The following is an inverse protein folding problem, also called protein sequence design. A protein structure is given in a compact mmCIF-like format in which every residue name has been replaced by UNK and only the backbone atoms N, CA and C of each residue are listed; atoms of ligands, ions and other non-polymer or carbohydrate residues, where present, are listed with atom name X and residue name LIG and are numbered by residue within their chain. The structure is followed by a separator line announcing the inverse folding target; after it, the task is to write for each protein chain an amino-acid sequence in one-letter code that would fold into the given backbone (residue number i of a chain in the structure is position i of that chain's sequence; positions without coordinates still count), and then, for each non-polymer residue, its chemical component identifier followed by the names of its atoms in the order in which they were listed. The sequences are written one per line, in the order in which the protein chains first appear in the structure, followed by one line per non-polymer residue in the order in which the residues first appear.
data_IF_574994969725
#
_entry.id   IF_574994969725
#
_cell.length_a   1.000
_cell.length_b   1.000
_cell.length_c   1.000
_cell.angle_alpha   90.00
_cell.angle_beta   90.00
_cell.angle_gamma   90.00
#
_symmetry.space_group_name_H-M   'P 1'
#
loop_
_entity.id
_entity.type
_entity.pdbx_description
1 polymer ?
#
# COMPACT_ATOMS: atom_id res chain seq x y z
N UNK A 1 -10.43 -20.18 20.41
CA UNK A 1 -9.53 -18.84 19.47
C UNK A 1 -8.12 -19.20 19.07
N UNK A 2 -7.67 -20.25 19.92
CA UNK A 2 -6.16 -20.57 19.70
C UNK A 2 -6.08 -21.41 18.52
N UNK A 3 -6.65 -21.69 17.88
CA UNK A 3 -6.41 -22.68 17.05
C UNK A 3 -6.51 -22.38 15.78
N UNK A 4 -7.35 -20.94 15.79
CA UNK A 4 -7.21 -20.15 14.36
C UNK A 4 -6.17 -19.75 13.99
N UNK A 5 -5.25 -19.41 15.22
CA UNK A 5 -4.73 -18.56 15.22
C UNK A 5 -3.20 -18.93 14.93
N UNK A 6 -3.54 -20.66 15.44
CA UNK A 6 -2.07 -21.26 15.21
C UNK A 6 -2.04 -21.63 13.52
N UNK A 7 -3.51 -21.52 13.06
CA UNK A 7 -3.80 -22.08 11.54
C UNK A 7 -2.89 -20.84 10.68
N UNK A 8 -2.92 -19.89 11.68
CA UNK A 8 -2.40 -18.54 10.42
C UNK A 8 -1.35 -17.81 10.52
N UNK A 9 -0.57 -18.73 11.60
CA UNK A 9 1.09 -18.97 11.75
C UNK A 9 1.98 -19.68 10.64
N UNK A 10 1.55 -20.18 9.95
CA UNK A 10 2.11 -20.36 8.75
C UNK A 10 3.15 -20.36 7.67
N UNK A 11 4.08 -20.90 8.07
CA UNK A 11 5.23 -20.28 7.45
C UNK A 11 5.42 -20.29 5.82
N UNK A 12 4.09 -19.96 5.51
CA UNK A 12 4.17 -19.99 3.74
C UNK A 12 3.47 -18.27 4.06
N UNK A 13 2.84 -17.58 4.88
CA UNK A 13 2.13 -16.31 4.93
C UNK A 13 3.05 -15.08 4.24
N UNK A 14 2.59 -14.00 3.61
CA UNK A 14 3.80 -13.29 3.61
C UNK A 14 2.99 -12.32 4.41
N UNK A 15 1.70 -12.06 4.79
CA UNK A 15 0.55 -11.17 5.84
C UNK A 15 0.41 -11.91 6.44
N UNK A 16 0.62 -11.45 7.66
CA UNK A 16 -0.42 -12.13 9.01
C UNK A 16 -0.75 -10.96 9.53
N UNK A 17 -2.38 -10.93 10.10
CA UNK A 17 -2.95 -10.12 10.80
C UNK A 17 -3.39 -10.49 12.06
N UNK A 18 -2.92 -10.17 13.18
CA UNK A 18 -3.66 -10.87 14.65
C UNK A 18 -4.80 -9.73 15.33
N UNK A 19 -5.67 -10.00 15.71
CA UNK A 19 -6.42 -8.95 16.64
C UNK A 19 -6.69 -7.48 16.35
N UNK A 20 -6.70 -7.16 14.91
CA UNK A 20 -5.89 -5.76 14.43
C UNK A 20 -7.40 -4.70 14.91
N UNK A 21 -7.28 -3.73 15.55
CA UNK A 21 -7.96 -2.41 15.63
C UNK A 21 -7.93 -1.26 14.78
N UNK A 22 -8.31 -0.52 14.47
CA UNK A 22 -7.80 0.85 14.71
C UNK A 22 -9.50 1.40 14.74
N UNK A 23 -9.45 2.23 16.10
CA UNK A 23 -10.09 3.53 16.00
C UNK A 23 -9.82 4.85 15.74
N UNK A 24 -10.70 5.86 15.54
CA UNK A 24 -10.81 6.72 15.41
C UNK A 24 -11.66 7.61 16.80
N UNK A 25 -10.75 9.01 16.84
CA UNK A 25 -11.76 9.47 18.18
C UNK A 25 -12.34 10.51 16.82
N UNK A 26 -14.15 10.54 17.33
CA UNK A 26 -15.09 11.00 16.66
C UNK A 26 -15.40 12.25 17.32
N UNK A 27 -14.97 13.03 17.82
CA UNK A 27 -15.39 14.39 18.67
C UNK A 27 -15.03 14.23 20.38
N UNK A 28 -16.02 14.66 21.22
CA UNK A 28 -14.89 14.68 22.28
C UNK A 28 -15.37 13.80 23.38
N UNK A 29 -16.60 12.36 23.01
CA UNK A 29 -16.67 11.35 23.86
C UNK A 29 -16.84 9.84 23.12
N UNK A 30 -16.86 10.11 21.85
CA UNK A 30 -16.86 9.20 21.03
C UNK A 30 -15.71 8.53 20.04
N UNK A 31 -15.76 7.33 19.91
CA UNK A 31 -15.04 6.52 18.94
C UNK A 31 -15.52 5.58 18.27
N UNK A 32 -14.81 6.01 17.09
CA UNK A 32 -15.35 4.95 15.38
C UNK A 32 -14.56 3.98 15.82
N UNK A 33 -15.20 2.88 15.57
CA UNK A 33 -14.23 1.50 15.62
C UNK A 33 -14.45 1.52 13.87
N UNK A 34 -13.43 1.42 13.71
CA UNK A 34 -13.03 1.19 11.82
C UNK A 34 -12.84 -0.41 11.49
N UNK A 35 -12.19 -0.55 12.31
CA UNK A 35 -11.38 -1.88 12.58
C UNK A 35 -11.69 -2.87 14.00
N UNK A 36 -11.79 -4.03 13.88
CA UNK A 36 -12.78 -4.07 15.35
C UNK A 36 -12.50 -5.63 15.35
N UNK A 37 -10.83 -5.97 16.10
CA UNK A 37 -10.68 -7.36 16.10
C UNK A 37 -10.72 -8.49 14.81
N UNK A 38 -10.22 -7.65 13.71
CA UNK A 38 -9.51 -8.41 12.12
C UNK A 38 -8.57 -9.46 12.83
N UNK A 39 -8.71 -10.90 12.19
CA UNK A 39 -6.99 -11.77 12.30
C UNK A 39 -7.50 -12.03 10.92
N UNK A 40 -6.66 -12.03 9.98
CA UNK A 40 -6.23 -12.77 8.55
C UNK A 40 -5.12 -12.88 8.14
N UNK A 41 -4.82 -14.26 7.32
CA UNK A 41 -3.73 -14.73 6.77
C UNK A 41 -3.63 -14.20 5.43
N UNK A 42 -2.38 -13.58 4.55
CA UNK A 42 -2.50 -14.17 3.22
C UNK A 42 -1.10 -14.48 2.69
N UNK A 43 -0.92 -15.62 2.15
CA UNK A 43 -0.38 -16.42 1.68
C UNK A 43 0.59 -15.77 0.41
N UNK A 44 1.84 -16.44 0.30
CA UNK A 44 2.72 -15.98 -0.85
C UNK A 44 1.66 -16.09 -2.12
N UNK A 45 1.90 -15.43 -3.01
CA UNK A 45 1.18 -15.69 -4.53
C UNK A 45 -0.67 -15.71 -4.25
N UNK A 46 -1.16 -15.46 -2.64
CA UNK A 46 -2.61 -15.88 -2.89
C UNK A 46 -3.14 -14.00 -3.25
N UNK A 47 -4.33 -14.63 -3.71
CA UNK A 47 -5.22 -13.52 -3.96
C UNK A 47 -6.46 -13.63 -2.87
N UNK A 48 -6.62 -12.31 -1.72
CA UNK A 48 -7.60 -12.15 -1.00
C UNK A 48 -8.50 -10.67 -1.25
N UNK A 49 -9.59 -11.57 -1.42
CA UNK A 49 -10.74 -10.72 -1.66
C UNK A 49 -11.23 -10.01 -0.64
N UNK A 50 -11.31 -8.60 0.08
CA UNK A 50 -12.18 -8.03 1.33
C UNK A 50 -13.82 -7.48 0.82
N UNK A 51 -14.40 -8.31 1.41
CA UNK A 51 -15.94 -7.50 0.58
C UNK A 51 -16.79 -7.48 1.97
N UNK A 52 -17.53 -6.29 1.64
CA UNK A 52 -18.55 -6.09 3.08
C UNK A 52 -19.49 -4.59 2.16
N UNK A 53 -19.97 -4.06 2.72
CA UNK A 53 -20.85 -2.65 2.78
C UNK A 53 -20.32 -1.75 2.71
N UNK A 54 -20.89 -0.59 2.07
CA UNK A 54 -19.68 0.60 1.89
C UNK A 54 -19.68 1.02 3.65
N UNK A 55 -18.36 1.94 3.74
CA UNK A 55 -18.22 2.12 4.67
C UNK A 55 -17.90 1.42 5.93
N UNK A 56 -18.07 -0.11 5.75
CA UNK A 56 -17.97 -1.11 6.81
C UNK A 56 -16.20 -1.06 7.83
N UNK A 57 -15.41 -0.26 6.86
CA UNK A 57 -13.80 0.03 7.62
C UNK A 57 -12.81 -1.04 6.34
N UNK A 58 -13.40 -1.76 5.41
CA UNK A 58 -12.64 -2.20 4.27
C UNK A 58 -11.04 -1.28 4.15
N UNK A 59 -11.23 -0.44 3.66
CA UNK A 59 -10.38 0.83 3.42
C UNK A 59 -9.53 1.33 4.60
N UNK A 60 -9.61 0.87 5.97
CA UNK A 60 -9.17 1.57 6.84
C UNK A 60 -8.36 0.33 7.23
N UNK A 61 -9.04 -0.91 6.87
CA UNK A 61 -8.54 -2.33 7.32
C UNK A 61 -6.91 -2.43 6.45
N UNK A 62 -7.44 -2.55 5.30
CA UNK A 62 -6.31 -2.64 4.05
C UNK A 62 -4.90 -1.51 4.56
N UNK A 63 -5.35 0.05 4.46
CA UNK A 63 -4.45 0.78 4.61
C UNK A 63 -3.90 0.80 6.47
N UNK A 64 -4.55 0.39 6.95
CA UNK A 64 -3.88 -0.31 8.19
C UNK A 64 -2.79 -1.70 8.38
N UNK A 65 -2.99 -2.56 7.51
CA UNK A 65 -2.14 -3.45 7.18
C UNK A 65 -0.98 -3.42 6.51
N UNK A 66 -1.32 -2.59 6.23
CA UNK A 66 0.34 -1.71 5.05
C UNK A 66 0.62 0.07 5.70
N UNK A 67 0.59 -0.45 7.00
CA UNK A 67 1.29 0.92 8.04
C UNK A 67 0.82 2.22 6.88
N UNK A 68 -0.31 2.96 6.52
CA UNK A 68 -0.72 4.10 6.40
C UNK A 68 -1.38 4.75 7.51
N UNK A 69 -1.86 3.94 8.64
CA UNK A 69 -2.38 4.28 9.79
C UNK A 69 -2.25 3.32 10.93
N UNK A 70 -1.40 3.61 11.88
CA UNK A 70 -0.81 3.21 13.04
C UNK A 70 -1.88 2.19 13.38
N UNK A 71 -1.95 0.70 13.70
CA UNK A 71 -3.11 0.46 14.69
C UNK A 71 -3.39 0.91 16.18
N UNK A 72 -4.76 0.88 16.60
CA UNK A 72 -5.10 0.98 18.12
C UNK A 72 -4.66 -0.31 18.87
N UNK A 73 -4.42 -1.19 18.02
CA UNK A 73 -4.00 -2.85 18.96
C UNK A 73 -4.09 -3.61 17.94
N UNK A 74 -3.81 -4.54 18.25
CA UNK A 74 -2.97 -6.32 17.69
C UNK A 74 -1.98 -5.93 16.33
N UNK A 75 -1.53 -6.99 16.06
CA UNK A 75 -0.47 -7.40 15.42
C UNK A 75 -0.41 -7.74 13.47
N UNK A 76 0.54 -6.65 13.50
CA UNK A 76 0.68 -7.15 11.67
C UNK A 76 1.95 -7.57 11.31
N UNK A 77 2.47 -8.34 10.96
CA UNK A 77 3.70 -9.41 10.01
C UNK A 77 3.82 -9.05 8.71
N UNK A 78 4.77 -8.81 8.46
CA UNK A 78 5.09 -8.72 6.76
C UNK A 78 6.40 -9.10 6.57
N UNK A 79 6.20 -10.36 5.65
CA UNK A 79 7.28 -10.91 5.80
C UNK A 79 8.44 -11.87 7.19
N UNK A 80 7.52 -12.40 7.80
CA UNK A 80 8.22 -12.39 9.15
C UNK A 80 8.16 -11.40 10.35
N UNK A 81 8.50 -9.96 9.56
CA UNK A 81 8.32 -8.97 10.68
C UNK A 81 7.24 -8.01 11.21
N UNK A 82 7.36 -7.54 12.26
CA UNK A 82 6.08 -7.44 13.13
C UNK A 82 6.15 -5.35 12.54
N UNK A 83 5.23 -5.04 11.49
CA UNK A 83 5.13 -4.03 10.95
C UNK A 83 5.54 -2.79 11.92
N UNK A 84 4.60 -3.41 13.21
CA UNK A 84 4.40 -1.87 14.45
C UNK A 84 5.95 -1.27 14.84
N UNK A 85 7.19 -2.01 14.55
CA UNK A 85 8.89 -1.79 15.05
C UNK A 85 9.19 -1.50 14.12
N UNK A 86 9.01 -1.38 12.93
CA UNK A 86 9.70 -1.10 11.96
C UNK A 86 10.01 0.65 11.84
N UNK A 87 11.58 0.61 11.75
CA UNK A 87 11.73 2.07 11.69
C UNK A 87 12.88 2.23 10.31
N UNK A 88 13.17 3.74 10.15
CA UNK A 88 14.59 4.18 9.62
C UNK A 88 14.83 3.08 8.60
N UNK A 89 15.68 2.39 7.96
CA UNK A 89 16.00 2.01 6.93
C UNK A 89 15.44 1.00 6.34
N UNK A 90 14.92 -0.18 7.83
CA UNK A 90 13.48 -1.40 7.68
C UNK A 90 12.30 -0.76 7.41
N UNK A 91 11.65 0.29 7.97
CA UNK A 91 10.59 0.87 7.06
C UNK A 91 10.63 1.00 6.05
N UNK A 92 11.57 1.79 5.56
CA UNK A 92 11.82 2.25 4.06
C UNK A 92 12.08 0.98 3.12
N UNK A 93 12.56 -0.04 3.46
CA UNK A 93 12.91 -1.51 2.23
C UNK A 93 11.32 -2.23 2.80
N UNK A 94 10.51 -2.29 4.28
CA UNK A 94 8.95 -2.71 3.76
C UNK A 94 8.14 -1.84 2.69
N UNK A 95 8.19 -0.09 2.83
CA UNK A 95 7.47 0.35 1.88
C UNK A 95 7.74 0.36 0.73
N UNK A 96 8.98 -0.35 0.33
CA UNK A 96 9.65 -1.13 -1.14
C UNK A 96 9.00 -2.09 -1.46
N UNK A 97 8.65 -2.87 -0.95
CA UNK A 97 7.85 -4.11 -1.27
C UNK A 97 6.10 -4.44 -0.73
N UNK A 98 6.11 -2.86 -0.58
CA UNK A 98 4.52 -3.12 -0.23
C UNK A 98 4.08 -1.87 -1.19
N UNK A 99 2.88 -2.27 -2.00
CA UNK A 99 2.32 -1.05 -3.30
C UNK A 99 0.94 -1.00 -2.98
N UNK A 100 0.12 0.03 -3.10
CA UNK A 100 -0.83 0.46 -2.97
C UNK A 100 -1.34 0.85 -4.26
N UNK A 101 -2.82 0.57 -4.99
CA UNK A 101 -3.23 1.27 -5.87
C UNK A 101 -4.44 1.73 -5.32
N UNK A 102 -4.70 3.29 -5.52
CA UNK A 102 -5.72 3.72 -4.89
C UNK A 102 -7.05 3.98 -6.11
N UNK A 103 -8.44 3.66 -5.11
CA UNK A 103 -9.43 3.91 -5.86
C UNK A 103 -10.04 4.91 -6.63
N UNK A 104 -9.48 5.96 -6.56
CA UNK A 104 -9.31 7.46 -7.42
C UNK A 104 -8.23 7.40 -8.09
N UNK A 105 -7.99 7.46 -9.44
CA UNK A 105 -6.97 7.63 -9.97
C UNK A 105 -6.80 9.02 -10.71
N UNK A 106 -7.81 9.89 -9.97
CA UNK A 106 -7.44 11.51 -10.49
C UNK A 106 -6.71 12.11 -8.72
N UNK A 107 -7.31 11.88 -7.73
CA UNK A 107 -6.64 12.06 -6.78
C UNK A 107 -5.66 11.52 -5.66
N UNK A 108 -5.12 10.36 -6.99
CA UNK A 108 -3.89 9.76 -6.60
C UNK A 108 -2.22 10.29 -6.88
N UNK A 109 -2.47 10.96 -8.35
CA UNK A 109 -1.41 11.89 -8.62
C UNK A 109 -1.01 13.76 -8.75
N UNK A 110 0.13 13.64 -8.39
CA UNK A 110 -0.01 15.16 -8.38
C UNK A 110 0.03 15.92 -9.24
N UNK A 111 -1.21 16.63 -9.76
CA UNK A 111 -1.47 16.88 -10.92
C UNK A 111 -0.37 18.14 -11.59
N UNK A 112 0.71 18.71 -10.17
CA UNK A 112 1.50 19.63 -10.50
C UNK A 112 2.87 18.93 -11.94
N UNK A 113 2.92 17.48 -11.34
CA UNK A 113 4.07 16.89 -11.75
C UNK A 113 4.16 15.75 -13.47
N UNK A 114 4.86 15.55 -13.92
CA UNK A 114 4.70 15.08 -14.87
C UNK A 114 5.04 13.48 -14.63
N UNK A 115 4.38 12.86 -15.54
CA UNK A 115 3.98 11.52 -15.55
C UNK A 115 5.15 10.85 -15.04
N UNK A 116 6.67 11.48 -16.06
CA UNK A 116 8.08 11.00 -15.48
C UNK A 116 8.58 11.31 -14.05
N UNK A 117 8.18 12.59 -13.51
CA UNK A 117 8.54 12.95 -12.17
C UNK A 117 7.85 11.64 -10.99
N UNK A 118 6.34 11.81 -11.35
CA UNK A 118 5.50 10.77 -10.75
C UNK A 118 6.10 9.48 -10.73
N UNK A 119 6.54 8.87 -11.85
CA UNK A 119 6.99 7.43 -11.57
C UNK A 119 8.71 7.05 -11.08
N UNK A 120 9.30 8.17 -11.05
CA UNK A 120 10.65 8.74 -10.87
C UNK A 120 10.62 8.20 -9.43
N UNK A 121 9.76 9.60 -8.73
CA UNK A 121 9.62 9.39 -7.67
C UNK A 121 10.26 8.33 -6.36
N UNK A 122 9.56 7.27 -6.21
CA UNK A 122 10.16 5.98 -5.94
C UNK A 122 11.57 5.64 -6.42
N UNK A 123 12.24 6.45 -7.27
CA UNK A 123 13.29 5.28 -7.79
C UNK A 123 14.51 6.47 -6.93
N UNK A 124 14.03 7.99 -6.55
CA UNK A 124 14.53 8.75 -6.02
C UNK A 124 14.78 8.54 -4.66
N UNK A 125 13.77 7.79 -3.68
CA UNK A 125 13.58 7.50 -2.09
C UNK A 125 14.33 6.25 -1.80
N UNK A 126 14.25 5.23 -3.43
CA UNK A 126 14.97 3.53 -2.76
C UNK A 126 16.19 3.75 -3.15
N UNK A 127 16.44 4.34 -4.43
CA UNK A 127 17.31 4.03 -5.08
C UNK A 127 18.10 5.15 -5.56
N UNK A 128 19.50 4.47 -6.36
CA UNK A 128 20.84 6.04 -6.57
C UNK A 128 20.71 5.98 -8.04
N UNK A 129 19.93 5.89 -9.27
CA UNK A 129 20.33 5.93 -10.25
C UNK A 129 20.98 7.01 -10.86
N UNK A 130 21.27 7.34 -12.45
CA UNK A 130 21.43 8.55 -12.84
C UNK A 130 20.38 8.81 -13.70
N UNK A 131 20.45 9.75 -14.31
CA UNK A 131 19.58 10.77 -14.70
C UNK A 131 19.29 10.06 -16.03
N UNK A 132 20.25 9.55 -16.95
CA UNK A 132 20.26 9.04 -18.09
C UNK A 132 19.33 7.22 -17.73
N UNK A 133 19.42 6.54 -16.61
CA UNK A 133 18.73 5.37 -16.29
C UNK A 133 17.99 5.47 -15.44
N UNK A 134 17.29 6.49 -15.07
CA UNK A 134 15.88 7.15 -14.49
C UNK A 134 15.32 7.01 -15.69
N UNK A 135 15.29 8.06 -16.84
CA UNK A 135 14.58 8.46 -18.27
C UNK A 135 14.68 6.87 -19.25
N UNK A 136 15.47 6.09 -19.05
CA UNK A 136 15.67 4.61 -19.43
C UNK A 136 14.24 3.55 -18.62
N UNK A 137 14.43 3.89 -17.63
CA UNK A 137 13.16 2.68 -17.21
C UNK A 137 12.05 3.57 -16.99
N UNK A 138 11.52 4.75 -16.26
CA UNK A 138 10.51 5.20 -16.89
C UNK A 138 9.95 4.87 -18.34
N UNK A 139 10.90 4.93 -19.55
CA UNK A 139 10.14 4.70 -20.90
C UNK A 139 10.06 3.61 -20.65
N UNK A 140 11.11 2.29 -20.37
CA UNK A 140 10.76 0.86 -19.80
C UNK A 140 8.82 0.99 -19.61
N UNK A 141 9.20 1.87 -18.33
CA UNK A 141 7.70 1.03 -18.07
C UNK A 141 6.24 1.26 -18.39
N UNK A 142 6.30 2.95 -18.64
CA UNK A 142 5.62 3.04 -19.82
C UNK A 142 5.06 2.01 -20.81
N UNK A 143 6.41 1.61 -21.17
CA UNK A 143 5.91 0.52 -22.59
C UNK A 143 5.87 -0.18 -22.14
N UNK A 144 6.20 -0.97 -20.82
CA UNK A 144 5.40 -2.47 -20.04
C UNK A 144 3.40 -2.11 -19.92
N UNK A 145 3.22 -0.81 -19.72
CA UNK A 145 1.80 -0.31 -19.92
C UNK A 145 1.10 -0.25 -20.98
N UNK A 146 2.08 -0.35 -22.02
CA UNK A 146 1.03 0.23 -23.69
C UNK A 146 1.10 1.22 -23.97
N UNK A 147 1.99 2.34 -23.22
CA UNK A 147 2.03 3.81 -23.28
C UNK A 147 3.30 4.42 -23.85
N UNK A 148 3.54 4.98 -24.86
CA UNK A 148 4.44 5.42 -25.25
C UNK A 148 5.49 6.29 -24.73
N UNK A 149 7.09 6.01 -24.62
CA UNK A 149 7.84 6.71 -24.14
C UNK A 149 7.87 8.53 -23.90
N UNK A 150 7.10 8.88 -24.91
CA UNK A 150 6.20 10.69 -24.87
C UNK A 150 5.78 10.87 -23.83
N UNK A 151 5.05 9.74 -22.85
CA UNK A 151 4.13 10.05 -21.79
C UNK A 151 4.72 10.75 -21.10
N UNK A 152 6.17 10.56 -20.43
CA UNK A 152 6.62 11.18 -19.65
C UNK A 152 6.95 12.35 -19.26
N UNK A 153 6.17 13.49 -20.57
CA UNK A 153 6.30 14.62 -20.76
C UNK A 153 5.16 15.56 -20.12
N UNK A 154 4.09 14.54 -20.28
CA UNK A 154 3.22 14.98 -20.18
C UNK A 154 2.11 14.95 -18.78
N UNK A 155 2.00 15.94 -17.95
CA UNK A 155 1.11 15.99 -17.02
C UNK A 155 -0.08 15.22 -16.72
N UNK A 156 -0.49 14.43 -15.62
CA UNK A 156 -1.72 13.59 -15.23
C UNK A 156 -2.85 13.82 -15.26
N UNK A 157 -3.70 15.01 -15.73
CA UNK A 157 -4.42 15.86 -16.00
C UNK A 157 -4.80 15.66 -17.75
N UNK A 158 -4.00 15.01 -18.62
CA UNK A 158 -3.85 15.47 -19.87
C UNK A 158 -3.80 13.42 -20.29
N UNK A 159 -3.87 12.58 -19.21
CA UNK A 159 -4.44 11.39 -19.61
C UNK A 159 -5.58 11.01 -19.18
N UNK A 160 -6.22 9.68 -20.25
CA UNK A 160 -7.74 10.04 -19.63
C UNK A 160 -7.70 8.53 -18.33
N UNK A 161 -8.51 8.46 -17.98
CA UNK A 161 -9.07 7.54 -16.56
C UNK A 161 -8.18 6.42 -16.85
N UNK A 162 -8.63 5.54 -17.45
CA UNK A 162 -8.00 3.93 -18.14
C UNK A 162 -6.35 4.23 -18.40
N UNK A 163 -5.62 4.86 -18.35
CA UNK A 163 -4.57 5.64 -18.65
C UNK A 163 -3.21 5.99 -17.70
N UNK A 164 -4.25 6.49 -16.35
CA UNK A 164 -3.91 6.81 -15.07
C UNK A 164 -3.87 5.94 -14.18
#
# INVERSE_FOLDING_TARGET
MDQVIEKLQNADNILEVTDLCKFFKAGRKQTLKAVDHVTIGIKRGETLGLVGESGCGKTTCGRTMIKLYEPTSGKVVFDGKDISTLKGKDLLEFKKNVQIIFQDPYASLDPRMTIGEIISEGMDIHFHFSEEEKTKRVADLLNKVGLSAEYANRFAHELSGGQR
#
